data_IF_884302249365
#
_entry.id   IF_884302249365
#
_cell.length_a   1.000
_cell.length_b   1.000
_cell.length_c   1.000
_cell.angle_alpha   90.00
_cell.angle_beta   90.00
_cell.angle_gamma   90.00
#
_symmetry.space_group_name_H-M   'P 1'
#
loop_
_entity.id
_entity.type
_entity.pdbx_description
1 polymer ?
#
# COMPACT_ATOMS: atom_id res chain seq x y z
N UNK A 1 -9.17 6.89 -6.77
CA UNK A 1 -7.46 7.13 -7.00
C UNK A 1 -7.43 8.29 -7.61
N UNK A 2 -6.00 9.42 -7.55
CA UNK A 2 -5.60 10.61 -7.65
C UNK A 2 -4.82 10.47 -8.40
N UNK A 3 -4.31 11.84 -9.22
CA UNK A 3 -4.04 12.27 -10.33
C UNK A 3 -2.28 11.83 -9.87
N UNK A 4 -1.78 11.57 -8.95
CA UNK A 4 0.14 11.36 -8.33
C UNK A 4 -0.13 10.09 -8.77
N UNK A 5 -0.97 9.02 -7.83
CA UNK A 5 -1.01 7.60 -7.96
C UNK A 5 -1.14 7.06 -9.62
N UNK A 6 -2.17 7.60 -10.24
CA UNK A 6 -2.60 7.37 -11.71
C UNK A 6 -1.10 7.30 -12.46
N UNK A 7 -0.39 9.10 -12.38
CA UNK A 7 1.24 9.27 -13.06
C UNK A 7 2.35 8.37 -12.73
N UNK A 8 2.53 7.71 -11.03
CA UNK A 8 3.31 6.61 -10.71
C UNK A 8 3.01 5.58 -11.72
N UNK A 9 1.52 5.10 -11.39
CA UNK A 9 1.41 3.56 -11.84
C UNK A 9 1.77 4.00 -13.72
N UNK A 10 1.72 4.86 -14.04
CA UNK A 10 2.15 4.92 -15.65
C UNK A 10 3.23 4.75 -16.22
N UNK A 11 4.15 5.69 -15.08
CA UNK A 11 5.56 5.32 -14.30
C UNK A 11 6.10 3.84 -14.46
N UNK A 12 5.71 3.29 -13.54
CA UNK A 12 5.59 1.60 -13.78
C UNK A 12 5.35 1.02 -15.41
N UNK A 13 4.26 1.39 -15.84
CA UNK A 13 3.97 0.63 -17.06
C UNK A 13 5.14 0.84 -17.76
N UNK A 14 4.86 2.35 -18.25
CA UNK A 14 5.77 2.82 -19.07
C UNK A 14 7.48 2.30 -19.44
N UNK A 15 7.78 1.79 -17.82
CA UNK A 15 9.08 1.14 -17.82
C UNK A 15 9.16 -0.39 -18.22
N UNK A 16 8.59 -0.77 -17.69
CA UNK A 16 8.48 -2.24 -17.72
C UNK A 16 7.82 -2.99 -18.68
N UNK A 17 6.82 -2.81 -19.43
CA UNK A 17 6.18 -3.30 -20.20
C UNK A 17 6.34 -2.49 -21.26
N UNK A 18 6.50 -3.08 -22.49
CA UNK A 18 6.37 -2.91 -23.90
C UNK A 18 5.15 -3.17 -24.84
N UNK A 19 4.88 -2.79 -25.56
CA UNK A 19 3.80 -2.45 -26.98
C UNK A 19 3.90 -3.56 -27.54
N UNK A 20 4.96 -4.73 -27.88
CA UNK A 20 5.30 -5.57 -28.51
C UNK A 20 4.62 -7.07 -28.56
N UNK A 21 4.72 -6.97 -26.84
CA UNK A 21 4.68 -8.27 -26.13
C UNK A 21 3.12 -8.43 -25.54
N UNK A 22 2.31 -9.40 -25.56
CA UNK A 22 1.11 -10.22 -25.40
C UNK A 22 1.44 -10.18 -23.53
N UNK A 23 0.54 -9.49 -22.65
CA UNK A 23 0.14 -9.37 -21.15
C UNK A 23 -0.82 -9.98 -20.99
N UNK A 24 -0.97 -10.85 -20.26
CA UNK A 24 -2.23 -11.00 -19.18
C UNK A 24 -1.94 -10.66 -17.63
N UNK A 25 -2.68 -9.68 -17.52
CA UNK A 25 -2.49 -8.27 -16.68
C UNK A 25 -3.96 -8.78 -15.65
N UNK A 26 -3.47 -8.67 -14.03
CA UNK A 26 -4.77 -8.43 -13.40
C UNK A 26 -4.73 -7.30 -12.45
N UNK A 27 -5.89 -6.55 -12.61
CA UNK A 27 -5.99 -5.57 -11.68
C UNK A 27 -6.99 -5.58 -10.31
N UNK A 28 -6.02 -5.56 -9.31
CA UNK A 28 -6.23 -5.70 -8.28
C UNK A 28 -6.30 -4.57 -7.45
N UNK A 29 -7.88 -5.12 -7.24
CA UNK A 29 -8.76 -3.65 -5.96
C UNK A 29 -9.37 -3.02 -7.45
N UNK A 30 -9.88 -3.77 -8.60
CA UNK A 30 -10.08 -2.65 -9.79
C UNK A 30 -11.78 -2.06 -9.99
N UNK A 31 -12.23 -2.12 -8.40
CA UNK A 31 -13.86 -1.45 -8.54
C UNK A 31 -13.61 0.06 -8.20
N UNK A 32 -14.35 0.47 -9.25
CA UNK A 32 -14.30 2.00 -9.20
C UNK A 32 -15.88 2.73 -9.15
N UNK A 33 -16.00 3.52 -8.07
CA UNK A 33 -17.13 4.38 -8.08
C UNK A 33 -18.14 5.22 -9.22
N UNK A 34 -18.92 5.20 -9.11
CA UNK A 34 -19.64 6.18 -10.16
C UNK A 34 -19.31 7.10 -10.54
N UNK A 35 -19.29 7.74 -11.49
CA UNK A 35 -18.54 9.11 -11.85
C UNK A 35 -17.01 9.27 -11.97
N UNK A 36 -16.37 8.06 -11.44
CA UNK A 36 -14.79 8.10 -11.18
C UNK A 36 -14.38 8.10 -12.60
N UNK A 37 -13.80 7.97 -13.61
CA UNK A 37 -13.43 8.06 -14.81
C UNK A 37 -11.72 7.53 -15.02
N UNK A 38 -10.99 7.93 -13.97
CA UNK A 38 -10.09 7.41 -13.95
C UNK A 38 -9.69 6.27 -13.44
N UNK A 39 -9.20 5.22 -14.74
CA UNK A 39 -9.06 3.81 -13.96
C UNK A 39 -7.35 3.35 -15.12
N UNK A 40 -7.38 2.03 -14.05
CA UNK A 40 -5.78 1.48 -14.94
C UNK A 40 -6.06 1.22 -15.94
N UNK A 41 -7.03 0.73 -16.79
CA UNK A 41 -7.52 0.49 -18.04
C UNK A 41 -7.33 1.38 -19.33
N UNK A 42 -6.88 2.93 -18.80
CA UNK A 42 -6.78 3.61 -19.80
C UNK A 42 -5.30 4.03 -19.83
N UNK A 43 -4.61 3.23 -19.22
CA UNK A 43 -3.41 3.74 -18.74
C UNK A 43 -2.44 2.36 -19.87
N UNK A 44 -3.42 1.30 -20.32
CA UNK A 44 -3.23 0.22 -20.63
C UNK A 44 -3.49 0.44 -22.21
N UNK A 45 -4.22 1.50 -22.75
CA UNK A 45 -4.28 1.51 -24.30
C UNK A 45 -3.10 1.34 -25.04
N UNK A 46 -3.39 0.99 -26.08
CA UNK A 46 -2.12 0.78 -26.73
C UNK A 46 -1.18 -0.53 -26.49
N UNK A 47 -1.24 -1.07 -25.40
CA UNK A 47 -0.57 -2.26 -25.21
C UNK A 47 -1.35 -3.77 -25.45
N UNK A 48 -0.55 -4.30 -25.99
CA UNK A 48 -1.46 -5.82 -26.07
C UNK A 48 -1.39 -6.62 -25.17
N UNK A 49 -2.83 -6.41 -24.17
CA UNK A 49 -3.19 -6.66 -22.78
C UNK A 49 -4.31 -7.23 -22.84
N UNK A 50 -4.36 -8.42 -22.22
CA UNK A 50 -5.50 -9.44 -21.85
C UNK A 50 -5.71 -8.65 -20.21
N UNK A 51 -6.73 -8.08 -19.84
CA UNK A 51 -7.26 -7.39 -18.29
C UNK A 51 -8.28 -7.76 -17.70
N UNK A 52 -7.58 -8.95 -16.59
CA UNK A 52 -8.73 -8.94 -15.61
C UNK A 52 -8.49 -8.06 -14.25
N UNK A 53 -9.97 -7.61 -14.10
CA UNK A 53 -10.09 -6.76 -12.98
C UNK A 53 -10.97 -7.81 -11.95
N UNK A 54 -10.31 -7.46 -10.78
CA UNK A 54 -10.58 -8.13 -9.61
C UNK A 54 -10.95 -7.55 -8.14
N UNK A 55 -11.83 -7.40 -7.42
CA UNK A 55 -12.36 -6.87 -6.79
C UNK A 55 -13.31 -7.25 -5.28
N UNK A 56 -13.41 -7.33 -4.03
CA UNK A 56 -14.40 -8.06 -3.13
C UNK A 56 -15.80 -7.11 -3.36
N UNK A 57 -15.93 -5.97 -4.01
CA UNK A 57 -17.23 -5.35 -4.24
C UNK A 57 -17.39 -5.87 -5.61
N UNK A 58 -18.53 -5.89 -6.07
CA UNK A 58 -18.80 -6.25 -7.91
C UNK A 58 -19.11 -4.73 -8.34
N UNK A 59 -18.76 -4.45 -9.47
CA UNK A 59 -19.77 -3.21 -10.52
C UNK A 59 -18.28 -2.77 -10.93
N UNK A 60 -18.14 -1.63 -11.68
CA UNK A 60 -17.58 -1.32 -12.42
C UNK A 60 -16.22 -1.40 -12.81
N UNK A 61 -15.36 -2.00 -13.13
CA UNK A 61 -13.94 -2.09 -14.12
C UNK A 61 -13.90 -3.83 -13.05
N UNK A 62 -14.99 -4.74 -12.37
CA UNK A 62 -15.00 -6.10 -12.01
C UNK A 62 -15.31 -6.73 -12.93
N UNK A 63 -14.38 -7.61 -13.16
CA UNK A 63 -14.49 -8.50 -14.29
C UNK A 63 -15.05 -9.59 -13.32
N UNK A 64 -13.98 -10.36 -12.51
CA UNK A 64 -14.02 -11.10 -11.08
C UNK A 64 -14.45 -10.72 -9.54
N UNK A 65 -15.75 -10.87 -9.20
CA UNK A 65 -15.70 -10.23 -8.28
C UNK A 65 -15.02 -11.59 -6.67
N UNK A 66 -14.17 -11.16 -5.96
CA UNK A 66 -13.86 -12.04 -5.32
C UNK A 66 -14.90 -12.48 -3.49
N UNK A 67 -14.90 -13.76 -3.47
CA UNK A 67 -15.81 -14.37 -2.92
C UNK A 67 -15.53 -14.45 -1.81
N UNK A 68 -13.65 -14.42 -1.36
CA UNK A 68 -12.81 -14.36 -0.44
C UNK A 68 -12.00 -13.42 -0.15
N UNK A 69 -12.01 -12.47 0.49
CA UNK A 69 -10.82 -11.31 0.72
C UNK A 69 -9.29 -11.43 0.57
N UNK A 70 -9.08 -13.19 0.97
CA UNK A 70 -7.51 -13.38 0.57
C UNK A 70 -7.82 -14.22 -0.35
N UNK A 71 -8.15 -14.03 -1.70
CA UNK A 71 -8.39 -16.09 -2.41
C UNK A 71 -8.49 -14.84 -3.85
N UNK A 72 -7.10 -14.72 -4.24
CA UNK A 72 -7.54 -14.06 -5.67
C UNK A 72 -8.08 -15.14 -6.92
N UNK A 73 -9.46 -14.90 -7.46
CA UNK A 73 -10.40 -16.24 -8.28
C UNK A 73 -9.37 -16.11 -9.52
N UNK A 74 -7.76 -16.27 -9.66
CA UNK A 74 -7.21 -16.61 -10.90
C UNK A 74 -6.12 -17.77 -10.61
N UNK A 75 -5.89 -18.88 -11.53
CA UNK A 75 -4.80 -20.06 -11.64
C UNK A 75 -3.67 -19.33 -10.89
N UNK A 76 -2.69 -20.06 -10.23
CA UNK A 76 -1.55 -19.68 -9.84
C UNK A 76 -0.91 -19.96 -11.34
N UNK A 77 0.75 -18.84 -11.01
CA UNK A 77 1.59 -18.31 -12.43
C UNK A 77 0.97 -18.14 -13.62
N UNK A 78 -0.68 -17.72 -13.68
CA UNK A 78 -1.30 -17.09 -15.12
C UNK A 78 -0.80 -15.60 -15.38
N UNK A 79 -0.42 -14.95 -14.04
CA UNK A 79 -0.48 -13.61 -14.90
C UNK A 79 1.31 -12.92 -15.01
N UNK A 80 1.36 -12.19 -16.41
CA UNK A 80 2.51 -11.75 -16.47
C UNK A 80 2.81 -10.57 -15.87
N UNK A 81 1.68 -9.76 -15.14
CA UNK A 81 1.19 -8.00 -14.78
C UNK A 81 0.43 -8.47 -13.60
N UNK A 82 0.45 -7.88 -12.85
CA UNK A 82 -0.34 -7.42 -11.50
C UNK A 82 0.17 -5.87 -11.07
N UNK A 83 -1.37 -5.47 -11.21
CA UNK A 83 -1.22 -4.24 -10.74
C UNK A 83 -2.15 -3.72 -9.60
N UNK A 84 -2.03 -2.68 -8.90
CA UNK A 84 -2.60 -2.27 -7.55
C UNK A 84 -2.29 -0.97 -6.99
N UNK A 85 -3.47 0.05 -7.39
CA UNK A 85 -3.44 1.12 -7.00
C UNK A 85 -4.16 1.77 -6.12
N UNK A 86 -3.92 2.27 -4.67
CA UNK A 86 -4.81 2.61 -3.95
C UNK A 86 -6.21 1.66 -3.29
N UNK A 87 -5.15 0.50 -3.03
CA UNK A 87 -5.84 -0.61 -2.48
C UNK A 87 -5.70 -1.12 -1.25
N UNK A 88 -4.27 -1.05 -1.05
CA UNK A 88 -3.77 -1.78 0.45
C UNK A 88 -3.34 -1.19 1.35
N UNK A 89 -3.48 0.26 1.23
CA UNK A 89 -4.24 0.78 2.67
C UNK A 89 -5.52 0.11 2.94
N UNK A 90 -6.39 0.11 2.84
CA UNK A 90 -7.97 -0.59 3.07
C UNK A 90 -7.68 -2.29 3.13
N UNK A 91 -6.66 -2.84 3.26
CA UNK A 91 -6.41 -4.14 3.37
C UNK A 91 -6.13 -4.29 4.90
N UNK A 92 -6.82 -5.05 5.64
CA UNK A 92 -5.98 -5.39 6.66
C UNK A 92 -5.24 -6.38 6.79
N UNK A 93 -4.96 -7.30 6.12
CA UNK A 93 -3.96 -8.32 6.16
C UNK A 93 -3.23 -8.14 5.05
N UNK A 94 -2.16 -7.04 4.26
CA UNK A 94 -1.72 -6.91 2.96
C UNK A 94 -0.68 -8.34 2.96
N UNK A 95 -0.21 -8.86 4.30
CA UNK A 95 0.80 -9.46 4.10
C UNK A 95 0.63 -11.06 2.88
N UNK A 96 -0.79 -11.33 3.42
CA UNK A 96 -1.64 -12.17 3.44
C UNK A 96 -2.08 -11.94 1.63
N UNK A 97 -2.40 -10.64 1.30
CA UNK A 97 -2.49 -10.12 -0.37
C UNK A 97 -1.21 -10.23 -0.92
N UNK A 98 -0.13 -10.23 -0.73
CA UNK A 98 0.81 -10.23 -1.41
C UNK A 98 1.36 -11.75 -1.44
N UNK A 99 0.87 -12.64 -0.30
CA UNK A 99 1.27 -13.93 -0.61
C UNK A 99 0.35 -14.72 -2.09
N UNK A 100 -1.34 -14.21 -2.09
CA UNK A 100 -1.72 -14.48 -3.18
C UNK A 100 -1.26 -14.45 -4.58
N UNK A 101 -0.80 -12.62 -4.23
CA UNK A 101 -0.04 -12.21 -6.01
C UNK A 101 1.06 -12.75 -6.28
N UNK A 102 1.62 -13.63 -4.88
CA UNK A 102 3.17 -14.19 -5.64
C UNK A 102 2.19 -15.59 -5.86
N UNK A 103 1.36 -15.64 -5.54
CA UNK A 103 0.92 -17.08 -6.08
C UNK A 103 0.29 -16.73 -7.62
N UNK A 104 -0.14 -16.14 -7.94
CA UNK A 104 -0.66 -15.75 -9.29
C UNK A 104 0.13 -15.66 -10.89
N UNK A 105 1.17 -14.23 -9.69
CA UNK A 105 2.62 -14.20 -11.15
C UNK A 105 2.92 -15.19 -11.51
N UNK A 106 3.07 -15.30 -13.09
CA UNK A 106 4.32 -16.04 -13.47
C UNK A 106 5.76 -15.97 -13.15
N UNK A 107 6.79 -17.25 -13.33
CA UNK A 107 7.74 -16.93 -13.11
C UNK A 107 8.51 -15.19 -13.86
N UNK A 108 9.17 -14.55 -12.86
CA UNK A 108 9.34 -13.33 -13.85
C UNK A 108 8.60 -12.15 -13.86
N UNK A 109 7.30 -12.59 -13.29
CA UNK A 109 6.05 -11.57 -13.90
C UNK A 109 6.68 -11.03 -12.55
N UNK A 110 5.96 -9.23 -12.78
CA UNK A 110 6.19 -8.24 -12.07
C UNK A 110 4.68 -8.16 -11.18
N UNK A 111 4.61 -7.17 -10.07
CA UNK A 111 3.62 -6.52 -9.76
C UNK A 111 3.46 -5.01 -9.76
N UNK A 112 3.33 -4.34 -10.01
CA UNK A 112 3.01 -2.98 -9.56
C UNK A 112 2.67 -2.62 -8.62
N UNK A 113 2.32 -1.36 -7.68
CA UNK A 113 2.04 -0.53 -6.23
C UNK A 113 1.80 0.38 -5.91
N UNK A 114 1.22 1.27 -6.12
CA UNK A 114 0.69 2.53 -5.41
C UNK A 114 -0.26 2.55 -4.21
N UNK A 115 0.57 3.15 -3.19
CA UNK A 115 -0.51 2.98 -1.97
C UNK A 115 -0.11 4.56 -1.26
N UNK A 116 -0.51 5.29 -0.48
CA UNK A 116 -0.72 6.52 0.00
C UNK A 116 0.64 6.06 1.06
N UNK A 117 1.47 7.24 1.28
CA UNK A 117 2.49 7.48 2.47
C UNK A 117 2.06 8.49 3.34
N UNK A 118 1.13 9.36 2.65
CA UNK A 118 0.22 10.68 3.85
C UNK A 118 -1.16 10.90 3.39
N UNK A 119 -1.46 11.70 4.25
CA UNK A 119 -3.14 12.06 3.97
C UNK A 119 -3.89 11.79 4.71
N UNK A 120 -4.89 12.65 5.01
CA UNK A 120 -6.01 11.84 6.05
C UNK A 120 -6.70 10.92 5.99
N UNK A 121 -7.31 10.34 6.66
CA UNK A 121 -8.08 9.17 6.82
C UNK A 121 -9.89 9.45 5.86
N UNK A 122 -9.60 8.33 4.65
CA UNK A 122 -10.57 9.36 3.73
C UNK A 122 -11.70 7.89 3.23
N UNK A 123 -11.49 6.94 4.28
CA UNK A 123 -12.49 6.21 4.30
C UNK A 123 -12.69 5.09 5.37
N UNK A 124 -14.00 3.99 5.13
CA UNK A 124 -14.02 3.34 6.93
C UNK A 124 -12.84 2.22 6.53
N UNK A 125 -12.53 2.06 6.22
CA UNK A 125 -10.65 1.03 5.99
C UNK A 125 -10.27 1.77 5.71
N UNK A 126 -9.34 2.38 6.11
CA UNK A 126 -7.99 3.19 5.90
C UNK A 126 -6.71 3.31 7.11
N UNK A 127 -6.55 2.09 6.72
CA UNK A 127 -5.65 0.94 7.70
C UNK A 127 -4.48 1.71 8.28
N UNK A 128 -3.54 1.94 6.91
CA UNK A 128 -1.75 1.93 6.69
C UNK A 128 -1.40 3.28 5.56
N UNK A 129 -0.32 3.76 5.98
CA UNK A 129 0.14 4.52 4.65
C UNK A 129 1.70 3.73 4.91
N UNK A 130 2.03 3.65 3.85
CA UNK A 130 3.71 3.09 3.24
C UNK A 130 4.30 3.52 3.11
N UNK A 131 5.81 3.55 3.74
CA UNK A 131 6.85 4.10 3.25
C UNK A 131 7.58 3.02 2.52
N UNK A 132 8.94 3.57 1.82
CA UNK A 132 9.23 2.33 1.45
C UNK A 132 10.03 1.29 1.62
N UNK A 133 10.09 0.91 2.84
CA UNK A 133 10.58 0.20 3.86
C UNK A 133 9.97 -1.04 4.17
N UNK A 134 8.55 -0.42 3.88
CA UNK A 134 7.72 -1.55 4.16
C UNK A 134 7.52 -2.26 2.71
N UNK A 135 7.70 -1.89 1.76
CA UNK A 135 7.99 -2.15 0.80
C UNK A 135 8.51 -3.83 0.30
N UNK A 136 10.19 -3.41 1.47
CA UNK A 136 11.35 -4.81 1.24
C UNK A 136 10.02 -5.52 2.17
N UNK A 137 10.19 -5.31 3.17
CA UNK A 137 8.89 -6.43 4.54
C UNK A 137 8.22 -7.20 3.61
N UNK A 138 7.05 -6.28 2.72
CA UNK A 138 6.25 -7.06 1.84
C UNK A 138 6.87 -7.96 0.76
N UNK A 139 7.79 -7.42 0.66
CA UNK A 139 8.42 -8.86 -0.88
C UNK A 139 8.95 -9.56 -0.16
N UNK A 140 9.88 -9.38 1.14
CA UNK A 140 10.65 -10.61 1.84
C UNK A 140 9.48 -11.54 2.47
N UNK A 141 8.54 -10.81 2.85
CA UNK A 141 7.55 -12.38 3.16
C UNK A 141 6.73 -13.11 2.24
N UNK A 142 6.35 -12.27 1.07
CA UNK A 142 5.86 -13.09 0.18
C UNK A 142 6.64 -13.57 -0.78
N UNK A 143 8.21 -13.62 -0.70
CA UNK A 143 9.22 -13.78 -1.54
C UNK A 143 9.12 -13.57 -2.65
N UNK A 144 8.79 -12.37 -3.18
CA UNK A 144 9.05 -11.56 -4.13
C UNK A 144 10.49 -10.94 -3.88
N UNK A 145 11.23 -10.44 -5.56
CA UNK A 145 12.70 -9.34 -5.29
C UNK A 145 11.73 -7.82 -5.80
N UNK A 146 12.18 -6.74 -4.55
CA UNK A 146 11.86 -5.57 -4.78
C UNK A 146 13.03 -4.97 -5.58
N UNK A 147 12.07 -4.68 -6.97
CA UNK A 147 12.80 -4.00 -8.30
C UNK A 147 13.24 -2.57 -7.60
N UNK A 148 12.00 -1.45 -7.21
CA UNK A 148 11.92 -0.38 -6.77
C UNK A 148 11.13 -0.16 -5.37
N UNK A 149 11.27 0.99 -4.97
CA UNK A 149 10.66 1.52 -4.04
C UNK A 149 10.91 2.89 -3.43
N UNK A 150 10.09 3.78 -3.68
CA UNK A 150 10.14 5.44 -3.52
C UNK A 150 8.74 6.00 -3.64
N UNK A 151 8.45 6.88 -2.38
CA UNK A 151 7.86 7.84 -2.26
C UNK A 151 7.65 9.43 -2.52
N UNK A 152 6.88 10.25 -2.57
CA UNK A 152 6.66 11.82 -2.66
C UNK A 152 7.01 11.81 -1.15
N UNK A 153 8.29 12.44 -0.65
CA UNK A 153 8.62 13.39 0.49
C UNK A 153 8.00 15.33 0.29
N UNK A 154 7.78 15.60 0.89
CA UNK A 154 7.85 16.69 0.85
C UNK A 154 9.14 17.73 0.67
N UNK A 155 9.57 18.75 0.39
CA UNK A 155 10.37 19.62 0.30
C UNK A 155 11.50 19.15 1.15
N UNK A 156 12.50 19.14 1.32
CA UNK A 156 13.77 18.94 2.10
C UNK A 156 14.10 20.25 3.01
N UNK A 157 14.43 20.34 4.02
CA UNK A 157 14.50 21.82 5.01
C UNK A 157 15.92 22.29 4.65
N UNK A 158 16.54 22.79 4.10
CA UNK A 158 17.76 23.75 3.79
C UNK A 158 18.88 22.83 3.42
N UNK A 159 18.69 21.85 2.41
CA UNK A 159 20.02 21.20 2.12
C UNK A 159 19.95 19.91 2.68
N UNK A 160 19.39 19.53 4.07
CA UNK A 160 19.80 18.16 4.71
C UNK A 160 18.49 17.29 4.75
N UNK A 161 18.80 16.21 5.73
CA UNK A 161 18.03 14.78 5.42
C UNK A 161 16.64 14.88 6.10
N UNK A 162 16.47 15.86 6.72
CA UNK A 162 15.14 16.50 7.21
C UNK A 162 14.19 16.38 6.09
N UNK A 163 12.92 16.64 6.18
CA UNK A 163 11.85 16.84 4.48
C UNK A 163 10.73 17.90 6.05
N UNK A 164 10.58 19.06 4.80
CA UNK A 164 9.51 19.96 5.68
C UNK A 164 7.96 19.80 5.78
N UNK A 165 7.29 18.88 6.46
CA UNK A 165 6.21 18.73 6.75
C UNK A 165 5.02 19.64 7.08
N UNK A 166 5.81 21.43 7.18
CA UNK A 166 5.17 22.49 7.74
C UNK A 166 4.63 23.12 6.37
N UNK A 167 5.84 22.64 5.09
CA UNK A 167 5.68 22.43 3.82
C UNK A 167 4.45 22.49 3.03
N UNK A 168 3.63 21.64 3.80
CA UNK A 168 2.48 20.62 3.25
C UNK A 168 1.44 21.60 3.01
N UNK A 169 0.69 21.86 2.03
CA UNK A 169 0.11 22.49 1.99
C UNK A 169 -1.06 21.28 1.21
N UNK A 170 -2.57 21.92 1.42
CA UNK A 170 -3.62 20.72 0.93
C UNK A 170 -4.11 20.44 -0.35
N UNK A 171 -3.18 21.01 -1.17
CA UNK A 171 -3.86 21.25 -2.49
C UNK A 171 -2.65 20.00 -3.13
N UNK A 172 -1.50 20.73 -3.08
CA UNK A 172 -0.29 19.63 -4.05
C UNK A 172 0.58 18.87 -3.40
N UNK A 173 0.97 18.70 -1.88
CA UNK A 173 1.62 17.97 -1.19
C UNK A 173 1.57 17.26 -0.38
N UNK A 174 -0.60 17.68 0.30
CA UNK A 174 -0.96 17.16 1.09
C UNK A 174 -0.83 15.61 1.02
N UNK A 175 -1.04 14.93 0.07
CA UNK A 175 -0.85 13.59 -0.12
C UNK A 175 -0.15 12.94 -0.92
N UNK A 176 0.68 11.91 -0.47
CA UNK A 176 1.91 11.71 -1.14
C UNK A 176 1.59 10.02 -1.04
N UNK A 177 1.97 9.57 -2.39
CA UNK A 177 2.15 7.95 -2.60
C UNK A 177 3.55 7.42 -2.68
N UNK A 178 3.67 5.91 -2.09
CA UNK A 178 4.56 5.24 -2.13
C UNK A 178 4.53 4.08 -3.59
N UNK A 179 5.06 4.23 -4.11
CA UNK A 179 5.57 3.32 -5.34
C UNK A 179 6.38 2.31 -4.96
N UNK A 180 5.89 0.96 -5.05
CA UNK A 180 7.01 -0.46 -5.33
C UNK A 180 6.53 -1.35 -6.46
N UNK A 181 7.78 -1.38 -6.79
CA UNK A 181 7.78 -2.36 -7.95
C UNK A 181 8.25 -3.80 -7.41
N UNK A 182 7.81 -4.94 -7.79
CA UNK A 182 8.16 -6.27 -7.38
C UNK A 182 8.26 -7.15 -8.34
N UNK A 183 9.12 -8.19 -8.40
CA UNK A 183 9.06 -9.36 -9.75
C UNK A 183 9.12 -10.65 -9.21
N UNK A 184 8.45 -11.74 -9.24
CA UNK A 184 8.33 -13.00 -9.05
C UNK A 184 9.99 -13.60 -9.54
N UNK A 185 10.68 -14.06 -8.44
CA UNK A 185 12.08 -14.86 -8.84
C UNK A 185 11.67 -16.12 -9.88
N UNK A 186 12.48 -16.45 -10.92
CA UNK A 186 12.53 -17.39 -12.19
C UNK A 186 12.77 -18.54 -11.58
N UNK A 187 13.83 -18.45 -10.78
CA UNK A 187 13.99 -20.15 -10.50
C UNK A 187 13.84 -20.47 -8.77
N UNK A 188 13.54 -19.58 -8.16
CA UNK A 188 13.55 -20.36 -6.35
C UNK A 188 12.19 -21.21 -6.56
N UNK A 189 12.29 -22.40 -6.01
CA UNK A 189 11.25 -23.28 -5.54
C UNK A 189 11.29 -22.62 -4.34
N UNK A 190 9.34 -22.78 -4.19
CA UNK A 190 9.30 -22.18 -2.16
C UNK A 190 9.76 -23.47 -1.50
N UNK A 191 10.20 -23.39 -0.51
CA UNK A 191 10.51 -24.48 0.75
C UNK A 191 9.24 -25.34 0.74
N UNK A 192 9.25 -26.33 1.29
CA UNK A 192 7.87 -26.89 1.85
C UNK A 192 7.31 -26.21 2.90
N UNK A 193 7.66 -25.39 3.95
CA UNK A 193 7.69 -25.08 4.92
C UNK A 193 7.40 -23.55 4.64
N UNK A 194 7.25 -22.50 3.19
CA UNK A 194 6.92 -21.46 2.60
C UNK A 194 5.55 -21.93 2.42
N UNK A 195 5.22 -22.80 1.55
CA UNK A 195 3.96 -23.52 1.40
C UNK A 195 3.12 -23.59 2.34
N UNK A 196 3.39 -24.53 3.28
CA UNK A 196 2.45 -24.41 4.35
C UNK A 196 2.35 -23.39 4.70
N UNK A 197 3.11 -22.46 5.81
CA UNK A 197 2.92 -21.43 6.12
C UNK A 197 2.09 -20.53 5.56
N UNK A 198 2.06 -20.26 3.86
CA UNK A 198 0.85 -19.66 3.32
C UNK A 198 -0.70 -20.39 3.16
N UNK A 199 -0.65 -21.60 3.33
CA UNK A 199 -2.05 -22.15 3.47
C UNK A 199 -2.62 -22.34 4.32
N UNK A 200 -1.97 -21.96 5.59
CA UNK A 200 -1.99 -21.98 7.37
C UNK A 200 -2.64 -20.58 7.57
N UNK A 201 -1.72 -19.53 6.34
CA UNK A 201 -2.00 -17.97 6.95
C UNK A 201 -3.34 -17.77 6.03
N UNK A 202 -3.43 -17.79 5.15
CA UNK A 202 -4.85 -17.72 3.83
C UNK A 202 -5.90 -18.39 4.39
N UNK A 203 -5.73 -19.44 5.22
CA UNK A 203 -6.95 -20.23 5.92
C UNK A 203 -7.23 -19.12 7.05
N UNK A 204 -6.16 -18.56 7.84
CA UNK A 204 -6.80 -18.19 9.07
C UNK A 204 -7.43 -16.56 8.95
N UNK A 205 -6.62 -15.90 7.99
CA UNK A 205 -6.79 -14.28 7.29
C UNK A 205 -8.49 -14.26 7.06
N UNK A 206 -8.78 -15.76 5.79
CA UNK A 206 -10.15 -15.54 5.11
C UNK A 206 -11.38 -16.22 6.52
N UNK A 207 -10.87 -16.69 7.52
CA UNK A 207 -11.76 -16.71 8.67
C UNK A 207 -11.91 -16.13 9.03
N UNK A 208 -11.34 -14.76 9.59
CA UNK A 208 -11.15 -13.68 10.61
C UNK A 208 -12.62 -12.42 9.85
N UNK A 209 -13.67 -12.36 10.66
CA UNK A 209 -14.71 -11.87 10.02
C UNK A 209 -14.40 -10.46 9.92
N UNK A 210 -15.55 -9.43 10.07
CA UNK A 210 -15.62 -7.91 9.81
C UNK A 210 -14.68 -7.29 10.99
N UNK A 211 -13.53 -6.27 10.40
CA UNK A 211 -12.90 -5.78 11.57
C UNK A 211 -13.25 -4.35 11.51
N UNK A 212 -14.43 -4.07 11.44
CA UNK A 212 -15.12 -2.54 11.28
C UNK A 212 -14.85 -2.05 12.89
N UNK A 213 -15.34 -1.09 13.27
CA UNK A 213 -15.75 -1.07 14.86
C UNK A 213 -14.34 -0.47 15.40
N UNK A 214 -13.00 0.29 15.03
CA UNK A 214 -12.22 0.63 16.07
C UNK A 214 -13.04 1.31 17.53
N UNK A 215 -12.59 0.72 18.99
CA UNK A 215 -13.27 1.97 20.02
C UNK A 215 -12.55 3.39 19.91
N UNK A 216 -13.21 3.79 19.68
CA UNK A 216 -12.91 5.41 20.22
C UNK A 216 -12.48 5.94 21.70
N UNK A 217 -11.28 5.97 21.69
CA UNK A 217 -10.83 6.27 23.04
C UNK A 217 -11.54 7.35 23.65
N UNK A 218 -11.92 7.08 25.18
CA UNK A 218 -12.88 8.32 25.74
C UNK A 218 -12.29 9.59 25.50
N UNK A 219 -13.27 10.24 25.13
CA UNK A 219 -13.06 11.74 24.95
C UNK A 219 -12.50 12.37 26.65
N UNK A 220 -11.04 12.88 26.32
CA UNK A 220 -11.18 13.43 27.61
C UNK A 220 -11.88 14.71 27.56
N UNK A 221 -12.26 15.32 28.73
CA UNK A 221 -13.15 16.08 29.36
C UNK A 221 -12.76 17.80 27.91
N UNK A 222 -11.54 17.68 27.82
CA UNK A 222 -11.05 19.28 27.67
C UNK A 222 -10.43 18.67 25.93
N UNK A 223 -11.30 17.90 25.49
CA UNK A 223 -10.37 17.66 24.02
C UNK A 223 -10.28 18.48 22.74
N UNK A 224 -10.25 19.62 22.66
CA UNK A 224 -10.46 20.66 21.85
C UNK A 224 -8.90 20.68 21.43
N UNK A 225 -8.44 21.20 20.41
CA UNK A 225 -7.29 21.48 20.01
C UNK A 225 -6.28 22.34 20.99
N UNK A 226 -6.88 23.04 21.47
CA UNK A 226 -5.98 24.11 22.09
C UNK A 226 -5.77 23.15 23.93
N UNK A 227 -6.80 21.91 24.22
CA UNK A 227 -6.50 21.54 24.82
C UNK A 227 -5.38 20.58 25.18
N UNK A 228 -5.15 20.18 23.92
CA UNK A 228 -4.03 19.20 23.46
C UNK A 228 -2.61 19.97 23.15
N UNK A 229 -2.72 21.09 22.76
CA UNK A 229 -1.36 21.66 23.03
C UNK A 229 -0.99 22.72 24.16
N UNK A 230 -1.75 22.74 25.21
CA UNK A 230 -1.75 22.89 26.52
C UNK A 230 -0.64 21.68 26.99
N UNK A 231 -1.36 20.51 26.65
CA UNK A 231 -0.74 19.03 27.40
C UNK A 231 0.40 18.73 26.90
N UNK A 232 0.60 19.16 25.51
CA UNK A 232 2.10 18.85 24.84
C UNK A 232 2.98 19.99 25.24
N UNK A 233 2.38 21.42 25.78
CA UNK A 233 3.24 22.11 26.37
C UNK A 233 3.86 21.83 27.82
N UNK A 234 2.61 21.28 28.50
CA UNK A 234 3.27 20.84 29.58
C UNK A 234 4.07 19.85 30.17
N UNK A 235 4.06 18.53 29.33
CA UNK A 235 4.92 17.80 29.41
C UNK A 235 5.99 18.20 28.81
N UNK A 236 6.45 18.99 28.03
CA UNK A 236 7.85 19.83 27.48
C UNK A 236 8.19 20.59 28.36
N UNK A 237 7.12 21.48 29.23
CA UNK A 237 7.95 21.93 30.72
C UNK A 237 8.53 21.56 31.46
N UNK A 238 7.66 20.16 31.98
CA UNK A 238 8.10 19.02 32.73
C UNK A 238 9.36 18.33 32.48
N UNK A 239 9.69 18.31 31.03
CA UNK A 239 10.90 16.94 31.05
C UNK A 239 12.10 18.13 30.64
N UNK A 240 12.02 19.50 30.14
CA UNK A 240 13.13 20.76 30.14
C UNK A 240 13.38 21.10 31.63
N UNK A 241 12.30 20.90 32.14
CA UNK A 241 12.42 21.77 33.95
C UNK A 241 13.10 21.15 34.77
N UNK A 242 13.70 19.35 34.51
CA UNK A 242 14.10 18.50 35.58
C UNK A 242 16.02 18.72 34.90
N UNK A 243 16.25 18.75 36.42
CA UNK A 243 17.27 19.41 36.33
C UNK A 243 18.53 18.18 36.00
N UNK A 244 19.12 17.99 35.29
CA UNK A 244 20.25 17.07 35.43
C UNK A 244 21.11 17.04 36.19
N UNK A 245 20.56 15.74 37.25
CA UNK A 245 21.49 15.03 38.53
C UNK A 245 23.06 15.58 38.30
N UNK A 246 23.53 16.35 38.69
CA UNK A 246 25.09 16.46 38.52
C UNK A 246 25.60 15.46 39.14
N UNK A 247 26.14 14.81 38.53
CA UNK A 247 27.03 13.74 39.23
C UNK A 247 28.22 14.37 39.99
N UNK A 248 27.69 14.98 41.21
CA UNK A 248 28.83 15.56 42.23
C UNK A 248 29.79 14.28 42.86
N UNK A 249 31.02 14.26 41.96
CA UNK A 249 32.42 13.70 42.69
C UNK A 249 32.80 14.31 44.09
N UNK A 250 32.73 13.40 44.90
CA UNK A 250 33.31 13.56 46.05
C UNK A 250 34.49 12.24 46.29
#
# INVERSE_FOLDING_TARGET
MHLSAMSAMNDCITTYMTKDRDYQLLDFGSFTNVGQRMNHRMLLEGYRCSITGVDIQAGNNVDIPMTKPYRIPVRSRSQDIVISGQVFEHIPFPFASMLEIARVLKPGGLFFMTVPSRGHRHSTYDLWRYYPDSMRALAAYAGLELLQAHTDFPPRLDGGDRHDYAAIDHEFHYWGDTTGVFRRPRRKRPSPWRLLHRVVELRHVNAIGDLSGVPKPPRPANAGRAGRERRQRRLLERLEGTPAQGSGQG
#
